data_IF_369608052830
#
_entry.id   IF_369608052830
#
_cell.length_a   1.000
_cell.length_b   1.000
_cell.length_c   1.000
_cell.angle_alpha   90.00
_cell.angle_beta   90.00
_cell.angle_gamma   90.00
#
_symmetry.space_group_name_H-M   'P 1'
#
loop_
_entity.id
_entity.type
_entity.pdbx_description
1 polymer ?
#
# COMPACT_ATOMS: atom_id res chain seq x y z
N UNK A 1 -6.70 -23.52 -30.00
CA UNK A 1 -4.55 -24.16 -30.12
C UNK A 1 -4.55 -23.44 -28.70
N UNK A 2 -4.30 -24.31 -27.83
CA UNK A 2 -3.95 -24.13 -26.38
C UNK A 2 -2.15 -24.13 -26.43
N UNK A 3 -1.43 -23.43 -25.83
CA UNK A 3 -0.06 -23.18 -26.03
C UNK A 3 -0.17 -23.37 -24.34
N UNK A 4 0.42 -25.00 -24.25
CA UNK A 4 1.03 -25.41 -22.73
C UNK A 4 2.10 -25.57 -22.44
N UNK A 5 2.50 -24.24 -21.44
CA UNK A 5 3.82 -23.91 -21.14
C UNK A 5 4.07 -25.15 -19.69
N UNK A 6 5.09 -25.93 -20.22
CA UNK A 6 5.66 -27.48 -19.57
C UNK A 6 7.21 -26.23 -19.13
N UNK A 7 7.05 -25.72 -17.79
CA UNK A 7 8.35 -25.17 -17.66
C UNK A 7 8.87 -26.63 -16.54
N UNK A 8 10.20 -26.89 -16.80
CA UNK A 8 11.37 -28.46 -16.33
C UNK A 8 10.78 -27.87 -14.37
N UNK A 9 10.73 -28.64 -13.76
CA UNK A 9 11.24 -28.34 -12.17
C UNK A 9 12.84 -29.20 -11.74
N UNK A 10 13.68 -28.65 -11.23
CA UNK A 10 14.57 -29.18 -10.68
C UNK A 10 14.43 -29.59 -9.57
N UNK A 11 14.91 -31.05 -9.15
CA UNK A 11 15.01 -31.43 -8.11
C UNK A 11 15.84 -30.81 -7.34
N UNK A 12 15.52 -30.97 -5.56
CA UNK A 12 16.31 -30.18 -4.33
C UNK A 12 15.62 -31.31 -3.54
N UNK A 13 16.88 -32.21 -3.11
CA UNK A 13 17.09 -32.92 -1.70
C UNK A 13 16.36 -32.76 -0.72
N UNK A 14 15.74 -32.35 0.35
CA UNK A 14 15.84 -32.24 1.76
C UNK A 14 16.66 -31.51 2.60
N UNK A 15 16.14 -30.61 3.51
CA UNK A 15 16.38 -30.34 4.15
C UNK A 15 15.43 -29.77 5.48
N UNK A 16 15.20 -30.86 6.54
CA UNK A 16 14.09 -31.01 7.53
C UNK A 16 14.43 -29.53 7.90
N UNK A 17 13.05 -28.74 8.16
CA UNK A 17 12.75 -27.44 8.87
C UNK A 17 12.10 -27.01 9.62
N UNK A 18 12.72 -26.59 11.07
CA UNK A 18 11.79 -26.51 12.44
C UNK A 18 10.94 -25.68 12.60
N UNK A 19 9.64 -26.48 12.54
CA UNK A 19 8.43 -26.02 13.26
C UNK A 19 8.25 -26.04 14.82
N UNK A 20 7.55 -24.71 15.23
CA UNK A 20 6.96 -24.23 16.34
C UNK A 20 7.62 -22.94 16.74
N UNK A 21 8.83 -22.33 16.67
CA UNK A 21 8.95 -20.80 17.10
C UNK A 21 8.81 -20.13 16.45
N UNK A 22 7.93 -20.17 15.16
CA UNK A 22 8.18 -19.14 13.85
C UNK A 22 6.77 -18.50 13.97
N UNK A 23 5.63 -19.04 14.68
CA UNK A 23 4.20 -19.13 14.75
C UNK A 23 3.93 -18.41 16.12
N UNK A 24 4.47 -18.31 16.86
CA UNK A 24 4.67 -17.39 18.04
C UNK A 24 5.14 -15.64 17.82
N UNK A 25 6.13 -15.94 16.77
CA UNK A 25 6.84 -14.62 16.78
C UNK A 25 5.97 -13.76 15.72
N UNK A 26 4.90 -14.41 14.96
CA UNK A 26 3.82 -13.36 13.93
C UNK A 26 3.22 -13.03 14.72
N UNK A 27 2.47 -13.88 15.95
CA UNK A 27 1.39 -13.73 16.77
C UNK A 27 2.17 -12.38 17.36
N UNK A 28 3.04 -12.20 18.04
CA UNK A 28 3.13 -10.92 18.65
C UNK A 28 3.84 -9.74 17.82
N UNK A 29 4.00 -9.91 16.49
CA UNK A 29 4.05 -8.63 15.95
C UNK A 29 2.77 -8.35 15.39
N UNK A 30 1.52 -8.75 15.76
CA UNK A 30 0.31 -8.26 15.19
C UNK A 30 -0.29 -7.71 16.46
N UNK A 31 -0.06 -8.37 17.29
CA UNK A 31 -0.43 -8.14 18.98
C UNK A 31 0.09 -6.58 19.58
N UNK A 32 1.48 -6.07 19.10
CA UNK A 32 1.90 -5.20 19.12
C UNK A 32 0.85 -3.66 18.36
N UNK A 33 0.52 -3.88 17.05
CA UNK A 33 -0.22 -3.21 16.42
C UNK A 33 -1.62 -2.41 16.80
N UNK A 34 -2.44 -3.60 18.00
CA UNK A 34 -3.32 -3.09 18.64
C UNK A 34 -3.62 -2.97 20.01
N UNK A 35 -2.20 -2.22 20.24
CA UNK A 35 -2.21 -2.11 22.08
C UNK A 35 -2.66 -0.60 21.98
N UNK A 36 -3.90 0.14 21.52
CA UNK A 36 -4.37 1.49 22.30
C UNK A 36 -4.80 1.42 23.60
N UNK A 37 -4.62 2.13 24.36
CA UNK A 37 -5.37 1.55 25.50
C UNK A 37 -6.82 2.15 25.78
N UNK A 38 -7.96 1.38 26.30
CA UNK A 38 -8.95 1.51 26.60
C UNK A 38 -9.35 2.71 27.65
N UNK A 39 -9.92 3.81 27.02
CA UNK A 39 -10.46 4.53 27.60
C UNK A 39 -11.68 4.52 28.36
N UNK A 40 -12.19 3.77 29.50
CA UNK A 40 -13.65 3.34 29.83
C UNK A 40 -14.20 5.12 30.40
N UNK A 41 -15.46 5.43 29.42
CA UNK A 41 -16.30 6.04 29.87
C UNK A 41 -17.82 5.93 29.86
N UNK A 42 -18.15 6.41 31.09
CA UNK A 42 -19.83 6.29 31.22
C UNK A 42 -20.59 7.02 30.57
N UNK A 43 -21.59 6.84 30.03
CA UNK A 43 -23.16 7.56 29.57
C UNK A 43 -22.92 8.83 29.52
N UNK A 44 -23.65 9.45 29.11
CA UNK A 44 -24.20 10.35 28.47
C UNK A 44 -24.29 10.70 27.43
N UNK A 45 -25.34 11.08 26.72
CA UNK A 45 -25.91 12.01 25.54
C UNK A 45 -25.52 11.75 23.67
N UNK A 46 -25.98 11.81 22.98
CA UNK A 46 -25.85 11.56 21.57
C UNK A 46 -25.70 12.99 20.69
N UNK A 47 -24.36 12.78 20.47
CA UNK A 47 -24.14 14.14 18.81
C UNK A 47 -23.66 13.22 17.64
N UNK A 48 -23.84 13.20 16.91
CA UNK A 48 -23.38 12.45 15.47
C UNK A 48 -21.75 12.89 15.26
N UNK A 49 -21.06 11.85 15.47
CA UNK A 49 -19.65 11.43 15.21
C UNK A 49 -19.00 12.59 13.89
N UNK A 50 -19.91 12.85 12.43
CA UNK A 50 -19.35 13.56 11.74
C UNK A 50 -19.44 15.42 12.19
N UNK A 51 -19.78 15.87 13.22
CA UNK A 51 -19.61 16.93 13.64
C UNK A 51 -18.11 17.26 14.29
N UNK A 52 -17.33 16.31 14.32
CA UNK A 52 -16.28 16.15 14.87
C UNK A 52 -15.15 16.24 13.67
N UNK A 53 -15.11 15.92 13.10
CA UNK A 53 -14.50 15.46 11.86
C UNK A 53 -14.29 16.64 10.70
N UNK A 54 -15.37 17.50 11.24
CA UNK A 54 -15.06 18.29 9.85
C UNK A 54 -15.04 19.64 10.92
N UNK A 55 -14.85 20.08 12.32
CA UNK A 55 -14.44 20.80 12.52
C UNK A 55 -12.77 21.19 13.02
N UNK A 56 -12.04 19.99 12.88
CA UNK A 56 -10.44 20.14 12.32
C UNK A 56 -9.68 20.89 11.10
N UNK A 57 -10.71 21.38 10.23
CA UNK A 57 -10.43 22.36 8.68
C UNK A 57 -10.64 23.39 8.71
N UNK A 58 -12.05 23.87 9.01
CA UNK A 58 -12.73 25.44 8.67
C UNK A 58 -13.13 25.79 10.37
N UNK A 59 -12.55 26.68 10.76
CA UNK A 59 -12.92 27.89 11.79
C UNK A 59 -12.13 28.91 11.68
N UNK A 60 -11.94 29.35 11.32
CA UNK A 60 -11.29 31.27 11.88
C UNK A 60 -12.91 31.98 11.69
N UNK A 61 -12.43 32.55 13.18
CA UNK A 61 -13.88 33.34 13.07
C UNK A 61 -15.23 32.86 13.84
N UNK A 62 -15.16 32.79 15.31
CA UNK A 62 -16.44 33.30 16.17
C UNK A 62 -16.59 34.62 16.65
N UNK A 63 -18.01 35.19 16.15
CA UNK A 63 -18.20 36.33 16.57
C UNK A 63 -18.85 35.72 17.60
N UNK A 64 -19.21 37.08 18.70
CA UNK A 64 -19.49 36.42 19.59
C UNK A 64 -21.15 37.33 20.00
N UNK A 65 -22.19 36.89 19.72
CA UNK A 65 -23.28 37.70 19.66
C UNK A 65 -24.01 38.40 21.44
N UNK A 66 -22.87 38.10 22.61
CA UNK A 66 -23.39 38.75 24.00
C UNK A 66 -22.62 40.24 24.05
N UNK A 67 -21.77 40.29 23.39
CA UNK A 67 -20.97 41.31 24.07
C UNK A 67 -20.21 42.40 22.62
N UNK A 68 -20.68 42.02 21.15
CA UNK A 68 -20.52 43.20 20.00
C UNK A 68 -19.16 43.47 19.77
N UNK A 69 -18.42 43.14 20.43
CA UNK A 69 -16.94 43.39 19.83
C UNK A 69 -15.40 42.10 19.71
N UNK A 70 -14.56 42.82 18.38
CA UNK A 70 -13.77 41.67 18.35
C UNK A 70 -12.58 41.71 19.96
N UNK A 71 -12.24 40.69 20.19
CA UNK A 71 -11.02 40.67 21.41
C UNK A 71 -9.85 39.59 20.61
N UNK A 72 -8.91 40.27 20.80
CA UNK A 72 -7.28 39.67 20.53
C UNK A 72 -7.07 39.57 21.70
N UNK A 73 -6.37 38.14 22.03
CA UNK A 73 -5.75 38.00 23.08
C UNK A 73 -4.60 36.93 23.20
N UNK A 74 -3.46 37.37 23.63
CA UNK A 74 -1.68 36.82 23.53
C UNK A 74 -1.49 35.61 24.20
N UNK A 75 -2.16 34.43 24.14
CA UNK A 75 -2.21 33.12 24.29
C UNK A 75 -2.24 32.41 23.51
N UNK A 76 -2.10 32.68 21.89
CA UNK A 76 -2.31 31.74 20.70
C UNK A 76 -0.87 31.46 20.43
N UNK A 77 0.32 32.17 20.54
CA UNK A 77 1.54 32.06 20.41
C UNK A 77 2.14 30.55 20.95
N UNK A 78 1.73 30.42 22.25
CA UNK A 78 2.31 28.82 22.88
C UNK A 78 1.94 27.96 22.45
N UNK A 79 0.42 28.03 21.98
CA UNK A 79 -0.53 26.89 21.27
C UNK A 79 0.30 26.57 20.14
N UNK A 80 0.27 27.36 19.45
CA UNK A 80 1.02 27.68 17.87
C UNK A 80 2.54 27.05 18.15
N UNK A 81 3.54 26.98 18.99
CA UNK A 81 4.90 26.86 19.24
C UNK A 81 5.01 25.43 19.38
N UNK A 82 3.69 25.19 20.01
CA UNK A 82 3.64 23.28 20.42
C UNK A 82 3.01 22.81 19.51
N UNK A 83 2.40 23.12 18.61
CA UNK A 83 1.69 22.65 17.24
C UNK A 83 2.39 22.42 16.09
N UNK A 84 3.58 23.30 16.39
CA UNK A 84 4.35 23.75 15.29
C UNK A 84 6.10 22.74 15.73
N UNK A 85 6.31 22.27 16.64
CA UNK A 85 6.82 21.07 17.46
C UNK A 85 6.83 20.24 17.54
N UNK A 86 5.42 19.74 17.18
CA UNK A 86 4.63 18.38 17.33
C UNK A 86 4.86 18.43 15.94
N UNK A 87 4.36 18.91 14.92
CA UNK A 87 4.15 18.37 13.31
C UNK A 87 6.23 18.90 13.16
N UNK A 88 6.60 19.28 13.83
CA UNK A 88 7.95 19.20 13.19
C UNK A 88 9.05 18.09 13.69
N UNK A 89 7.85 17.17 15.16
CA UNK A 89 8.58 16.14 15.34
C UNK A 89 7.70 14.66 14.62
N UNK A 90 6.58 14.87 14.31
CA UNK A 90 6.27 14.00 13.45
C UNK A 90 7.11 13.73 12.07
N UNK A 91 7.86 15.35 11.23
CA UNK A 91 8.44 15.17 10.48
C UNK A 91 9.31 14.37 10.33
N UNK A 92 10.11 14.50 11.97
CA UNK A 92 11.09 14.12 12.12
C UNK A 92 11.32 12.90 12.08
N UNK A 93 10.51 11.97 12.47
CA UNK A 93 10.24 10.50 12.76
C UNK A 93 10.07 10.03 11.16
N UNK A 94 9.27 10.31 10.23
CA UNK A 94 9.57 10.30 8.95
C UNK A 94 10.53 10.25 8.25
N UNK A 95 11.25 11.32 8.48
CA UNK A 95 12.28 11.78 8.10
C UNK A 95 13.69 10.64 8.66
N UNK A 96 13.22 10.33 9.71
CA UNK A 96 14.32 9.37 10.13
C UNK A 96 14.44 7.88 9.37
N UNK A 97 12.77 7.74 9.64
CA UNK A 97 12.72 6.44 8.91
C UNK A 97 13.04 6.46 7.34
N UNK A 98 12.91 7.26 6.53
CA UNK A 98 13.26 7.50 5.00
C UNK A 98 14.46 7.59 4.88
N UNK A 99 15.47 8.27 6.06
CA UNK A 99 16.80 8.36 6.02
C UNK A 99 17.41 7.29 6.34
N UNK A 100 17.20 6.34 6.96
CA UNK A 100 17.45 5.33 7.34
C UNK A 100 17.47 4.01 5.90
N UNK A 101 16.10 4.01 5.51
CA UNK A 101 16.10 3.46 3.95
C UNK A 101 17.12 3.84 3.12
N UNK A 102 16.96 5.39 2.67
CA UNK A 102 17.73 5.88 1.98
C UNK A 102 19.42 5.73 2.34
N UNK A 103 19.88 5.81 3.54
CA UNK A 103 21.33 5.32 3.68
C UNK A 103 21.49 4.14 3.58
N UNK A 104 20.74 3.09 3.89
CA UNK A 104 21.01 1.81 3.21
C UNK A 104 21.39 1.42 1.62
N UNK A 105 20.09 2.19 0.95
CA UNK A 105 20.23 2.67 -0.42
C UNK A 105 21.40 3.14 -1.47
N UNK A 106 21.59 4.40 -0.86
CA UNK A 106 23.17 4.87 -0.90
C UNK A 106 24.25 4.23 -0.56
N UNK A 107 24.12 3.20 0.23
CA UNK A 107 25.23 2.11 0.22
C UNK A 107 25.62 1.66 -0.67
N UNK A 108 24.53 1.17 -1.95
CA UNK A 108 25.06 0.81 -2.83
C UNK A 108 25.44 1.88 -3.55
N UNK A 109 26.77 2.06 -4.23
CA UNK A 109 27.61 3.15 -4.70
C UNK A 109 27.20 3.14 -6.46
N UNK A 110 26.99 4.43 -7.02
CA UNK A 110 27.33 3.54 -8.63
C UNK A 110 26.50 3.33 -9.96
N UNK A 111 25.24 3.55 -10.23
CA UNK A 111 24.75 3.15 -11.11
C UNK A 111 23.75 4.07 -11.87
N UNK A 112 23.88 4.18 -13.28
CA UNK A 112 23.25 4.22 -14.70
C UNK A 112 22.08 4.74 -14.42
N UNK A 113 21.32 5.81 -15.05
CA UNK A 113 20.16 6.25 -14.76
C UNK A 113 19.11 4.89 -15.27
N UNK A 114 19.41 4.01 -16.07
CA UNK A 114 18.47 2.86 -16.10
C UNK A 114 18.59 2.05 -14.58
N UNK A 115 19.39 1.62 -13.70
CA UNK A 115 19.17 0.64 -12.74
C UNK A 115 18.19 1.01 -12.14
N UNK A 116 17.37 2.51 -11.67
CA UNK A 116 16.47 2.45 -10.87
C UNK A 116 14.75 2.33 -11.60
N UNK A 117 15.06 2.05 -13.24
CA UNK A 117 13.80 1.67 -13.42
C UNK A 117 13.22 0.11 -12.97
N UNK A 118 14.43 -1.02 -12.19
CA UNK A 118 14.23 -1.79 -11.97
C UNK A 118 13.61 -1.51 -10.81
N UNK A 119 13.10 -0.96 -9.81
CA UNK A 119 12.36 -0.91 -8.59
C UNK A 119 11.12 -0.92 -9.11
N UNK A 120 10.11 -0.54 -9.83
CA UNK A 120 8.81 -0.59 -10.47
C UNK A 120 8.94 -2.05 -10.75
N UNK A 121 9.99 -2.46 -11.75
CA UNK A 121 9.68 -4.11 -11.96
C UNK A 121 9.56 -4.81 -11.19
N UNK A 122 10.73 -4.97 -10.43
CA UNK A 122 10.58 -5.75 -9.22
C UNK A 122 9.65 -5.53 -8.15
N UNK A 123 9.18 -4.99 -7.87
CA UNK A 123 8.20 -4.63 -7.25
C UNK A 123 6.99 -4.77 -7.94
N UNK A 124 6.66 -5.17 -9.54
CA UNK A 124 5.25 -5.65 -10.40
C UNK A 124 5.93 -7.10 -9.95
N UNK A 125 6.92 -7.25 -9.90
CA UNK A 125 7.68 -8.94 -10.65
C UNK A 125 7.30 -10.21 -9.33
N UNK A 126 7.49 -9.01 -7.86
CA UNK A 126 7.67 -9.79 -6.69
C UNK A 126 6.24 -9.95 -6.16
N UNK A 127 5.03 -8.99 -6.42
CA UNK A 127 3.82 -9.15 -5.85
C UNK A 127 2.99 -10.03 -7.06
N UNK A 128 3.07 -9.96 -8.86
CA UNK A 128 2.74 -11.01 -9.56
C UNK A 128 3.08 -12.14 -9.29
N UNK A 129 4.08 -13.07 -9.31
CA UNK A 129 4.75 -14.15 -9.45
C UNK A 129 4.48 -14.47 -7.48
N UNK A 130 4.91 -13.74 -6.62
CA UNK A 130 4.62 -14.51 -5.43
C UNK A 130 3.08 -14.48 -5.39
N UNK A 131 2.03 -13.58 -5.22
CA UNK A 131 0.75 -14.40 -5.50
C UNK A 131 0.19 -15.19 -6.12
N UNK A 132 0.55 -15.26 -7.46
CA UNK A 132 0.16 -16.50 -8.33
C UNK A 132 0.68 -17.32 -7.93
N UNK A 133 2.35 -17.98 -7.52
CA UNK A 133 2.60 -18.81 -6.85
C UNK A 133 2.11 -19.56 -5.49
N UNK A 134 1.54 -18.90 -4.54
CA UNK A 134 0.80 -18.72 -3.51
C UNK A 134 -0.55 -19.74 -3.93
N UNK A 135 -1.44 -18.65 -4.68
CA UNK A 135 -2.00 -19.62 -5.47
C UNK A 135 -1.99 -20.73 -6.30
N UNK A 136 -0.71 -20.72 -6.81
CA UNK A 136 -0.61 -22.17 -7.52
C UNK A 136 -0.50 -23.17 -6.72
N UNK A 137 0.02 -23.18 -5.46
CA UNK A 137 0.24 -23.82 -4.14
C UNK A 137 -0.76 -24.28 -3.48
N UNK A 138 -1.64 -23.49 -3.05
CA UNK A 138 -3.22 -23.36 -2.49
C UNK A 138 -3.95 -24.31 -3.31
N UNK A 139 -3.65 -24.15 -4.51
CA UNK A 139 -5.13 -25.13 -5.53
C UNK A 139 -4.30 -26.16 -5.47
N UNK A 140 -2.74 -26.53 -5.94
CA UNK A 140 -2.43 -27.81 -6.10
C UNK A 140 -2.38 -28.89 -4.93
N UNK A 141 -3.10 -27.95 -3.55
CA UNK A 141 -2.96 -28.85 -2.11
C UNK A 141 -4.71 -28.45 -1.69
N UNK A 142 -5.42 -28.71 -2.59
CA UNK A 142 -7.02 -28.37 -2.65
C UNK A 142 -7.74 -27.00 -1.64
N UNK A 143 -6.43 -25.99 -0.71
CA UNK A 143 -7.00 -25.54 -0.06
C UNK A 143 -7.55 -24.47 -0.53
N UNK A 144 -7.56 -24.21 -1.72
CA UNK A 144 -8.27 -22.83 -2.20
C UNK A 144 -9.30 -23.81 -3.34
N UNK A 145 -10.48 -23.39 -3.72
CA UNK A 145 -10.96 -23.37 -5.25
C UNK A 145 -10.13 -22.84 -6.69
N UNK A 146 -10.71 -23.48 -8.29
CA UNK A 146 -9.95 -22.74 -9.07
C UNK A 146 -10.65 -21.52 -9.16
N UNK A 147 -10.10 -20.48 -9.42
CA UNK A 147 -10.57 -19.14 -9.64
C UNK A 147 -11.93 -18.94 -11.08
N UNK A 148 -11.25 -20.54 -11.77
CA UNK A 148 -11.85 -20.21 -13.16
C UNK A 148 -13.12 -21.03 -12.79
N UNK A 149 -13.87 -22.34 -12.03
CA UNK A 149 -14.63 -23.24 -12.16
C UNK A 149 -15.62 -22.31 -10.76
N UNK A 150 -16.76 -22.00 -11.53
CA UNK A 150 -18.34 -21.30 -10.86
C UNK A 150 -18.99 -22.39 -10.51
N UNK A 151 -18.70 -23.79 -10.65
CA UNK A 151 -20.00 -24.73 -10.49
C UNK A 151 -21.01 -24.43 -9.14
N UNK A 152 -22.03 -24.11 -9.67
CA UNK A 152 -23.46 -23.99 -8.65
C UNK A 152 -23.57 -25.20 -8.12
N UNK A 153 -23.10 -25.16 -7.30
CA UNK A 153 -23.53 -26.74 -5.80
C UNK A 153 -22.46 -26.32 -5.11
N UNK A 154 -22.87 -26.64 -3.25
CA UNK A 154 -22.17 -26.48 -2.47
C UNK A 154 -20.82 -27.51 -2.53
N UNK A 155 -19.85 -27.10 -3.43
CA UNK A 155 -18.80 -28.01 -3.15
C UNK A 155 -18.21 -29.12 -2.01
N UNK A 156 -18.85 -28.52 -0.55
CA UNK A 156 -18.58 -28.42 0.39
C UNK A 156 -19.62 -29.96 1.22
N UNK A 157 -20.70 -30.13 0.30
CA UNK A 157 -21.36 -31.26 0.27
C UNK A 157 -21.40 -32.70 1.07
N UNK A 158 -21.03 -33.09 1.44
CA UNK A 158 -21.46 -34.65 1.94
C UNK A 158 -20.44 -35.73 1.04
N UNK A 159 -20.37 -35.74 -0.37
CA UNK A 159 -20.40 -36.70 -1.30
C UNK A 159 -20.16 -37.00 -2.08
N UNK A 160 -18.69 -35.71 -2.99
CA UNK A 160 -18.45 -35.46 -4.33
C UNK A 160 -16.06 -35.14 -3.72
N UNK A 161 -15.91 -36.31 -4.38
CA UNK A 161 -14.50 -35.86 -4.52
C UNK A 161 -13.85 -34.86 -5.31
N UNK A 162 -14.40 -33.56 -5.04
CA UNK A 162 -14.07 -32.47 -5.79
C UNK A 162 -13.71 -31.37 -4.08
N UNK A 163 -12.36 -31.30 -3.95
CA UNK A 163 -12.61 -31.30 -1.83
C UNK A 163 -12.51 -29.53 -1.75
N UNK A 164 -12.70 -29.00 -2.88
CA UNK A 164 -12.29 -27.60 -2.04
C UNK A 164 -13.63 -26.82 -1.44
N UNK A 165 -13.18 -26.22 -0.53
CA UNK A 165 -14.11 -25.36 0.10
C UNK A 165 -14.00 -23.89 0.24
N UNK A 166 -13.11 -23.07 0.04
CA UNK A 166 -12.21 -21.96 -0.20
C UNK A 166 -12.49 -21.20 -1.04
N UNK A 167 -13.19 -20.02 -1.07
CA UNK A 167 -12.88 -18.74 -2.57
C UNK A 167 -11.50 -18.68 -2.37
N UNK A 168 -11.40 -19.10 -3.78
CA UNK A 168 -9.46 -18.41 -3.54
C UNK A 168 -9.38 -17.07 -3.80
N UNK A 169 -9.46 -16.04 -2.59
CA UNK A 169 -9.06 -14.48 -2.49
C UNK A 169 -7.42 -15.01 -2.59
N UNK A 170 -6.87 -13.74 -2.76
CA UNK A 170 -5.18 -13.70 -2.79
C UNK A 170 -4.84 -14.19 -1.54
N UNK A 171 -5.65 -13.50 -0.25
CA UNK A 171 -5.79 -13.87 1.27
C UNK A 171 -5.79 -14.92 1.79
N UNK A 172 -6.90 -15.46 1.35
CA UNK A 172 -7.30 -16.77 1.79
C UNK A 172 -6.57 -18.00 0.62
N UNK A 173 -5.76 -17.55 -0.26
CA UNK A 173 -4.67 -18.61 -1.12
C UNK A 173 -3.16 -18.35 -0.04
N UNK A 174 -2.99 -17.66 0.79
CA UNK A 174 -2.28 -17.76 1.96
C UNK A 174 -2.52 -17.99 3.32
N UNK A 175 -3.55 -19.05 3.24
CA UNK A 175 -3.95 -18.97 4.83
C UNK A 175 -3.35 -20.30 5.66
N UNK A 176 -3.46 -21.38 4.86
CA UNK A 176 -2.31 -23.03 5.65
C UNK A 176 -1.34 -23.44 5.22
N UNK A 177 -0.19 -24.25 5.57
CA UNK A 177 0.49 -24.48 5.26
C UNK A 177 0.85 -25.34 4.27
N UNK A 178 2.18 -25.09 3.14
CA UNK A 178 3.55 -23.95 3.72
C UNK A 178 3.21 -22.93 2.82
N UNK A 179 1.53 -22.29 2.28
CA UNK A 179 1.91 -21.34 1.42
C UNK A 179 1.63 -20.26 2.27
N UNK A 180 1.49 -19.98 2.84
CA UNK A 180 1.15 -18.73 4.30
C UNK A 180 2.74 -18.55 4.84
N UNK A 181 3.63 -18.87 4.24
CA UNK A 181 5.07 -18.16 5.23
C UNK A 181 5.40 -17.68 3.38
N UNK A 182 5.26 -18.29 2.65
CA UNK A 182 5.79 -17.32 1.13
C UNK A 182 4.39 -16.39 0.88
N UNK A 183 3.67 -16.36 0.91
CA UNK A 183 2.11 -15.31 1.45
C UNK A 183 2.53 -13.98 2.15
N UNK A 184 3.44 -14.28 3.17
CA UNK A 184 3.88 -13.31 4.42
C UNK A 184 4.94 -12.96 3.42
N UNK A 185 5.97 -13.62 3.05
CA UNK A 185 7.73 -13.09 2.44
C UNK A 185 7.22 -11.80 1.29
N UNK A 186 6.03 -12.61 0.24
CA UNK A 186 5.80 -11.82 -0.73
C UNK A 186 4.67 -10.42 -0.64
N UNK A 187 4.39 -10.72 0.31
CA UNK A 187 3.06 -9.57 1.10
C UNK A 187 4.37 -8.22 1.47
N UNK A 188 5.23 -8.68 2.18
CA UNK A 188 6.35 -7.94 3.28
C UNK A 188 7.34 -7.47 2.35
N UNK A 189 7.92 -8.22 0.64
CA UNK A 189 8.77 -7.69 0.13
C UNK A 189 8.15 -6.52 -0.78
N UNK A 190 6.91 -7.10 -1.15
CA UNK A 190 5.89 -5.87 -2.17
C UNK A 190 5.58 -4.49 -1.20
N UNK A 191 5.38 -4.48 0.00
CA UNK A 191 4.98 -3.24 0.87
C UNK A 191 6.02 -2.61 0.98
N UNK A 192 7.12 -3.31 1.23
CA UNK A 192 8.37 -2.36 1.51
C UNK A 192 8.77 -2.16 -0.18
N UNK A 193 8.82 -2.71 -1.09
CA UNK A 193 9.59 -2.09 -2.10
C UNK A 193 8.40 -1.07 -2.51
N UNK A 194 7.03 -1.00 -2.17
CA UNK A 194 5.97 -0.11 -2.73
C UNK A 194 6.37 1.08 -2.13
N UNK A 195 6.57 1.38 -1.06
CA UNK A 195 6.67 2.25 -0.02
C UNK A 195 8.35 2.69 -0.56
N UNK A 196 9.24 2.16 -1.01
CA UNK A 196 10.43 2.63 -1.77
C UNK A 196 9.88 3.59 -2.79
N UNK A 197 9.19 2.57 -3.34
CA UNK A 197 8.39 3.71 -4.64
C UNK A 197 8.17 4.80 -4.79
N UNK A 198 6.94 4.76 -3.79
CA UNK A 198 6.54 6.00 -3.35
C UNK A 198 7.37 6.73 -2.90
N UNK A 199 8.51 6.92 -2.01
CA UNK A 199 10.01 7.87 -1.80
C UNK A 199 10.66 8.69 -3.12
N UNK A 200 11.03 7.55 -3.74
CA UNK A 200 11.44 7.63 -5.20
C UNK A 200 10.49 8.83 -5.70
N UNK A 201 9.50 8.19 -5.95
CA UNK A 201 8.62 8.98 -7.03
C UNK A 201 8.14 10.53 -6.53
N UNK A 202 7.99 10.73 -4.99
CA UNK A 202 8.11 11.82 -4.14
C UNK A 202 9.40 12.40 -4.77
N UNK A 203 10.81 11.99 -4.31
CA UNK A 203 11.94 12.70 -4.82
C UNK A 203 11.84 13.12 -6.49
N UNK A 204 11.49 12.45 -7.17
CA UNK A 204 11.86 12.52 -8.77
C UNK A 204 10.94 13.60 -9.04
N UNK A 205 9.32 14.41 -8.53
CA UNK A 205 8.67 15.30 -8.64
C UNK A 205 9.36 16.72 -7.83
N UNK A 206 10.08 16.37 -6.58
CA UNK A 206 10.37 17.46 -5.85
C UNK A 206 11.76 17.99 -6.65
N UNK A 207 12.62 17.20 -7.39
CA UNK A 207 13.30 17.82 -8.07
C UNK A 207 13.65 18.29 -8.73
N UNK A 208 12.17 17.82 -10.02
CA UNK A 208 11.81 17.72 -11.69
C UNK A 208 10.88 18.98 -11.37
N UNK A 209 9.98 19.06 -10.55
CA UNK A 209 8.86 19.56 -10.49
C UNK A 209 8.15 20.48 -9.14
N UNK A 210 9.13 21.25 -8.87
CA UNK A 210 8.78 21.37 -7.04
C UNK A 210 7.38 22.11 -6.99
N UNK A 211 6.67 22.51 -7.82
CA UNK A 211 5.50 23.71 -7.69
C UNK A 211 4.65 22.84 -7.41
N UNK A 212 4.24 21.33 -8.02
CA UNK A 212 3.58 20.35 -7.58
C UNK A 212 4.32 19.14 -5.97
N UNK A 213 4.90 19.69 -5.30
CA UNK A 213 5.75 18.82 -4.25
C UNK A 213 4.37 18.53 -3.33
N UNK A 214 3.43 19.82 -2.91
CA UNK A 214 2.41 19.67 -2.03
C UNK A 214 1.82 18.62 -2.33
N UNK A 215 0.83 18.27 -3.38
CA UNK A 215 0.21 17.01 -4.34
C UNK A 215 1.01 15.78 -4.22
N UNK A 216 2.21 15.72 -4.92
CA UNK A 216 3.11 14.59 -4.06
C UNK A 216 3.47 13.97 -2.73
N UNK A 217 3.59 15.31 -2.15
CA UNK A 217 3.69 14.79 -0.58
C UNK A 217 2.37 13.93 -0.12
N UNK A 218 1.31 14.55 -0.19
CA UNK A 218 -0.14 14.09 0.18
C UNK A 218 -0.08 12.52 -0.39
N UNK A 219 0.34 12.04 -1.97
CA UNK A 219 0.46 11.14 -2.76
C UNK A 219 1.18 10.08 -1.67
N UNK A 220 2.70 10.76 -1.45
CA UNK A 220 3.71 9.85 -0.28
C UNK A 220 2.96 9.44 0.84
N UNK A 221 1.98 10.10 1.79
CA UNK A 221 1.09 9.80 2.22
C UNK A 221 0.07 8.40 2.00
N UNK A 222 -0.35 8.43 1.70
CA UNK A 222 -1.36 7.30 1.21
C UNK A 222 -0.62 6.14 0.94
N UNK A 223 0.52 6.73 -0.18
CA UNK A 223 1.24 5.42 -0.81
C UNK A 223 2.04 4.47 0.91
N UNK A 224 2.16 5.35 1.45
CA UNK A 224 2.64 4.94 3.04
C UNK A 224 1.61 4.05 3.64
N UNK A 225 0.67 4.89 3.83
CA UNK A 225 -0.77 3.68 4.55
C UNK A 225 -1.20 3.40 4.17
N UNK A 226 -0.93 2.98 2.82
CA UNK A 226 -1.04 1.62 1.83
C UNK A 226 -0.21 0.60 2.52
N UNK A 227 1.21 1.03 2.41
CA UNK A 227 2.11 -0.07 2.34
C UNK A 227 1.89 -0.64 4.14
N UNK A 228 1.45 0.18 5.06
CA UNK A 228 1.50 -0.55 5.96
C UNK A 228 0.38 -1.20 5.90
N UNK A 229 -0.53 -0.75 5.46
CA UNK A 229 -2.20 -1.67 5.64
C UNK A 229 -1.68 -2.95 4.99
N UNK A 230 -1.41 -2.89 3.85
CA UNK A 230 -0.72 -4.02 3.30
C UNK A 230 0.31 -5.38 3.71
N UNK A 231 1.26 -4.79 4.81
CA UNK A 231 2.29 -5.17 5.84
C UNK A 231 1.55 -6.11 6.82
N UNK A 232 0.55 -4.67 7.52
CA UNK A 232 -0.29 -5.53 8.30
C UNK A 232 -1.03 -7.00 8.08
N UNK A 233 -1.91 -6.63 7.00
CA UNK A 233 -2.59 -8.19 6.05
C UNK A 233 -1.41 -9.20 5.85
N UNK A 234 -0.42 -8.99 5.19
CA UNK A 234 0.34 -9.78 4.88
C UNK A 234 0.73 -11.14 6.16
N UNK A 235 0.66 -10.15 7.20
CA UNK A 235 1.30 -10.81 8.69
C UNK A 235 0.30 -11.54 9.66
N UNK A 236 -1.00 -10.64 9.36
CA UNK A 236 -1.99 -11.22 10.04
C UNK A 236 -3.15 -12.15 9.65
N UNK A 237 -2.97 -13.49 9.63
CA UNK A 237 -3.56 -14.75 8.75
C UNK A 237 -4.59 -14.45 9.13
N UNK A 238 -5.85 -14.49 8.40
CA UNK A 238 -7.19 -14.68 7.91
C UNK A 238 -8.16 -15.14 8.76
N UNK A 239 -7.16 -16.48 9.38
CA UNK A 239 -8.34 -17.50 9.68
C UNK A 239 -8.10 -17.24 11.77
N UNK A 240 -6.69 -17.18 11.88
CA UNK A 240 -6.70 -16.91 13.19
C UNK A 240 -6.50 -15.13 13.77
N UNK A 241 -6.49 -14.17 13.00
CA UNK A 241 -6.47 -12.43 13.15
C UNK A 241 -6.85 -12.01 11.78
N UNK A 242 -8.71 -12.42 11.98
CA UNK A 242 -8.78 -11.55 11.08
C UNK A 242 -9.95 -10.61 10.72
N UNK A 243 -9.92 -9.75 11.75
CA UNK A 243 -10.36 -8.34 12.03
C UNK A 243 -8.88 -7.48 11.30
N UNK A 244 -7.79 -7.78 11.98
CA UNK A 244 -6.14 -6.76 11.88
C UNK A 244 -6.18 -7.16 10.68
N UNK A 245 -6.17 -8.41 9.93
CA UNK A 245 -6.24 -8.47 8.18
C UNK A 245 -7.07 -7.99 7.87
N UNK A 246 -7.95 -7.75 7.90
CA UNK A 246 -9.41 -7.55 7.11
C UNK A 246 -9.51 -5.67 6.85
N UNK A 247 -8.87 -5.21 8.38
CA UNK A 247 -8.68 -3.76 8.44
C UNK A 247 -7.63 -3.40 7.80
N UNK A 248 -6.50 -4.09 7.88
CA UNK A 248 -5.43 -3.60 6.85
C UNK A 248 -5.67 -3.66 5.43
N UNK A 249 -5.93 -5.08 4.81
CA UNK A 249 -6.70 -4.87 3.45
C UNK A 249 -7.53 -3.88 3.22
N UNK A 250 -8.58 -3.27 3.62
CA UNK A 250 -9.37 -2.28 3.45
C UNK A 250 -8.61 -1.13 3.42
N UNK A 251 -8.02 -0.47 4.40
CA UNK A 251 -6.77 0.42 4.55
C UNK A 251 -6.02 0.60 3.18
N UNK A 252 -5.67 -0.28 3.17
CA UNK A 252 -4.29 -0.92 1.51
C UNK A 252 -5.13 -0.26 0.27
N UNK A 253 -6.24 -1.40 0.65
CA UNK A 253 -6.87 -0.99 -1.06
C UNK A 253 -7.62 0.32 -1.27
N UNK A 254 -8.08 0.87 0.35
CA UNK A 254 -8.74 2.39 -0.24
C UNK A 254 -7.36 3.64 -0.05
N UNK A 255 -6.57 3.14 0.45
CA UNK A 255 -5.39 4.34 -0.15
C UNK A 255 -4.54 4.36 -1.15
N UNK A 256 -4.71 2.83 -2.01
CA UNK A 256 -4.12 3.16 -3.62
C UNK A 256 -4.94 3.29 -4.21
N UNK A 257 -6.72 3.96 -4.10
CA UNK A 257 -6.92 4.68 -5.17
C UNK A 257 -6.66 5.43 -5.19
N UNK A 258 -6.90 6.05 -3.81
CA UNK A 258 -6.56 7.88 -3.47
C UNK A 258 -5.04 7.53 -3.91
N UNK A 259 -3.94 7.39 -3.70
CA UNK A 259 -2.32 7.36 -4.28
C UNK A 259 -2.52 7.50 -5.78
N UNK A 260 -3.39 6.30 -6.36
CA UNK A 260 -3.48 6.02 -8.00
C UNK A 260 -4.10 7.11 -8.80
N UNK A 261 -4.59 7.81 -8.34
CA UNK A 261 -5.44 8.76 -8.69
C UNK A 261 -4.65 10.30 -8.55
N UNK A 262 -4.10 10.76 -7.37
CA UNK A 262 -2.88 11.42 -7.65
C UNK A 262 -1.88 11.12 -8.35
N UNK A 263 -1.08 9.91 -8.41
CA UNK A 263 0.05 9.69 -9.00
C UNK A 263 -0.74 10.00 -10.84
N UNK A 264 -2.01 9.94 -11.15
CA UNK A 264 -2.23 10.34 -12.41
C UNK A 264 -2.13 11.70 -12.83
N UNK A 265 -2.69 12.56 -11.61
CA UNK A 265 -3.03 13.39 -11.56
C UNK A 265 -1.63 14.32 -12.11
N UNK A 266 -0.83 13.56 -10.95
CA UNK A 266 0.77 14.33 -11.10
C UNK A 266 1.30 14.06 -12.69
N UNK A 267 1.03 13.19 -13.09
CA UNK A 267 1.58 12.22 -14.14
C UNK A 267 1.25 13.45 -15.36
N UNK A 268 -0.35 13.49 -15.43
CA UNK A 268 -0.79 15.18 -16.23
C UNK A 268 -0.01 16.71 -16.08
N UNK A 269 -0.13 16.21 -14.91
CA UNK A 269 0.78 18.36 -14.47
C UNK A 269 2.21 18.08 -14.39
N UNK A 270 3.25 17.11 -14.62
CA UNK A 270 4.02 17.22 -14.22
C UNK A 270 5.18 17.00 -15.95
N UNK A 271 4.50 15.96 -16.43
CA UNK A 271 5.17 15.64 -18.00
C UNK A 271 6.74 15.17 -18.06
N UNK A 272 6.95 14.63 -17.38
CA UNK A 272 8.27 13.72 -16.98
C UNK A 272 9.34 13.38 -17.90
N UNK A 273 8.74 12.49 -19.07
CA UNK A 273 9.01 12.09 -19.79
C UNK A 273 8.86 11.66 -21.38
N UNK A 274 8.28 13.25 -21.51
CA UNK A 274 7.56 12.90 -23.48
C UNK A 274 6.47 12.00 -23.80
N UNK A 275 6.63 10.89 -23.04
CA UNK A 275 5.56 9.91 -23.34
C UNK A 275 4.14 9.82 -22.56
N UNK A 276 3.77 10.90 -22.21
CA UNK A 276 2.24 11.01 -21.44
C UNK A 276 1.25 11.13 -22.39
N UNK A 277 1.58 11.67 -23.83
CA UNK A 277 0.56 11.07 -24.46
C UNK A 277 -0.31 9.76 -24.84
N UNK A 278 0.62 8.66 -24.15
CA UNK A 278 0.30 7.32 -23.88
C UNK A 278 0.23 7.14 -22.46
N UNK A 279 1.22 7.46 -21.62
CA UNK A 279 1.23 7.32 -20.31
C UNK A 279 -0.12 7.94 -19.70
N UNK A 280 -0.50 8.76 -20.01
CA UNK A 280 -1.30 9.58 -18.95
C UNK A 280 -2.72 9.06 -18.92
N UNK A 281 -3.21 8.61 -20.37
CA UNK A 281 -4.34 8.19 -20.92
C UNK A 281 -4.43 6.70 -20.54
N UNK A 282 -3.26 5.97 -20.41
CA UNK A 282 -3.43 4.68 -19.63
C UNK A 282 -3.25 4.56 -18.16
N UNK A 283 -2.70 5.13 -17.32
CA UNK A 283 -2.77 5.88 -16.20
C UNK A 283 -4.55 6.01 -15.54
N UNK A 284 -5.00 7.11 -16.49
CA UNK A 284 -6.46 7.13 -16.57
C UNK A 284 -7.11 6.47 -16.27
N UNK A 285 -7.24 5.39 -17.17
CA UNK A 285 -7.61 4.06 -17.60
C UNK A 285 -7.50 2.95 -16.23
N UNK A 286 -6.56 3.03 -15.99
CA UNK A 286 -5.88 2.10 -14.89
C UNK A 286 -6.45 2.44 -12.95
N UNK A 287 -6.38 4.04 -13.05
CA UNK A 287 -7.20 4.35 -12.00
C UNK A 287 -8.06 4.22 -12.05
N UNK A 288 -9.20 4.78 -12.88
CA UNK A 288 -10.46 4.25 -12.80
C UNK A 288 -11.00 2.88 -12.75
N UNK A 289 -10.23 1.63 -13.62
CA UNK A 289 -10.60 0.45 -13.28
C UNK A 289 -10.32 0.24 -11.48
N UNK A 290 -8.91 0.84 -11.03
CA UNK A 290 -9.08 0.46 -9.82
C UNK A 290 -10.07 0.42 -8.72
N UNK A 291 -10.37 1.89 -9.15
CA UNK A 291 -11.30 2.24 -8.04
C UNK A 291 -12.82 1.52 -8.25
N UNK A 292 -13.51 0.92 -9.48
CA UNK A 292 -14.38 0.65 -9.77
C UNK A 292 -13.81 -0.97 -9.57
N UNK A 293 -13.14 -1.72 -9.81
CA UNK A 293 -12.46 -2.72 -9.23
C UNK A 293 -12.65 -2.90 -7.24
N UNK A 294 -12.50 -1.96 -6.86
CA UNK A 294 -12.45 -1.38 -5.62
C UNK A 294 -13.33 -1.42 -4.88
N UNK A 295 -14.41 -0.54 -5.19
CA UNK A 295 -16.14 -0.77 -4.85
C UNK A 295 -16.34 -2.02 -4.96
N UNK A 296 -16.80 -2.35 -6.50
CA UNK A 296 -17.37 -3.64 -6.44
C UNK A 296 -16.89 -4.98 -5.34
N UNK A 297 -15.33 -5.54 -5.03
CA UNK A 297 -14.83 -6.37 -4.48
C UNK A 297 -15.48 -5.50 -2.91
N UNK A 298 -15.55 -4.48 -2.28
CA UNK A 298 -16.19 -4.30 -1.11
C UNK A 298 -17.60 -4.77 -0.92
N UNK A 299 -18.25 -4.45 -2.21
CA UNK A 299 -19.83 -4.43 -2.19
C UNK A 299 -20.02 -6.17 -2.11
N UNK A 300 -19.42 -7.00 -2.85
CA UNK A 300 -19.50 -8.39 -3.04
C UNK A 300 -18.80 -9.65 -1.82
N UNK A 301 -17.62 -8.62 -1.67
CA UNK A 301 -17.01 -9.54 0.09
C UNK A 301 -17.94 -9.60 0.70
N UNK A 302 -18.76 -8.64 1.14
CA UNK A 302 -19.92 -8.60 2.39
C UNK A 302 -20.78 -9.38 2.41
N UNK A 303 -20.99 -9.80 1.12
CA UNK A 303 -22.35 -11.29 1.11
C UNK A 303 -21.80 -12.46 1.42
N UNK A 304 -22.99 -13.06 2.05
CA UNK A 304 -23.05 -14.55 2.55
C UNK A 304 -23.12 -15.42 1.12
N UNK A 305 -23.30 -15.45 0.28
CA UNK A 305 -23.67 -16.60 -0.53
C UNK A 305 -22.24 -16.59 -1.31
N UNK A 306 -22.03 -17.81 -1.50
CA UNK A 306 -20.57 -18.11 -2.17
C UNK A 306 -20.67 -17.45 -3.62
N UNK A 307 -21.28 -17.52 -4.45
CA UNK A 307 -21.58 -16.59 -5.73
C UNK A 307 -20.56 -15.44 -5.96
N UNK A 308 -21.33 -14.11 -4.59
CA UNK A 308 -20.88 -13.34 -4.47
C UNK A 308 -19.22 -13.69 -3.78
N UNK A 309 -19.14 -14.45 -3.05
CA UNK A 309 -17.32 -14.08 -2.53
C UNK A 309 -16.94 -14.69 -3.33
N UNK A 310 -17.10 -15.71 -4.44
CA UNK A 310 -16.28 -16.12 -5.89
C UNK A 310 -15.59 -14.99 -6.96
N UNK A 311 -17.05 -14.30 -6.69
CA UNK A 311 -16.94 -12.84 -7.56
C UNK A 311 -16.05 -11.85 -7.06
N UNK A 312 -16.12 -11.78 -5.74
CA UNK A 312 -15.07 -10.97 -4.89
C UNK A 312 -13.82 -11.20 -5.31
N UNK A 313 -13.08 -12.37 -5.21
CA UNK A 313 -12.36 -13.00 -4.95
C UNK A 313 -11.66 -12.38 -6.71
N UNK A 314 -12.09 -12.87 -7.86
CA UNK A 314 -12.23 -12.18 -8.83
C UNK A 314 -12.34 -10.22 -9.24
N UNK A 315 -12.80 -9.94 -8.27
CA UNK A 315 -12.28 -8.46 -8.07
C UNK A 315 -11.26 -8.24 -7.51
N UNK A 316 -10.55 -9.35 -6.53
CA UNK A 316 -9.23 -9.05 -5.96
C UNK A 316 -8.28 -9.22 -6.43
N UNK A 317 -8.07 -10.05 -7.37
CA UNK A 317 -7.50 -10.28 -8.33
C UNK A 317 -6.92 -9.56 -9.10
N UNK A 318 -8.07 -8.84 -10.02
CA UNK A 318 -8.25 -7.71 -10.96
C UNK A 318 -7.50 -6.72 -10.40
N UNK A 319 -8.06 -6.30 -8.72
CA UNK A 319 -7.10 -5.04 -8.62
C UNK A 319 -5.92 -5.44 -8.15
N UNK A 320 -5.53 -6.99 -7.69
CA UNK A 320 -3.89 -6.84 -7.72
C UNK A 320 -2.75 -6.47 -8.90
N UNK A 321 -3.65 -7.20 -10.38
CA UNK A 321 -3.14 -6.99 -11.45
C UNK A 321 -2.90 -5.70 -11.88
N UNK A 322 -4.23 -5.23 -11.86
CA UNK A 322 -4.27 -3.62 -12.18
C UNK A 322 -2.96 -2.48 -11.56
N UNK A 323 -3.27 -2.56 -10.24
CA UNK A 323 -2.34 -1.89 -9.51
C UNK A 323 -0.45 -2.62 -9.92
N UNK A 324 -0.24 -3.49 -10.05
CA UNK A 324 1.06 -3.93 -10.39
C UNK A 324 1.38 -3.44 -11.91
N UNK A 325 0.25 -3.75 -13.17
CA UNK A 325 0.35 -2.88 -14.32
C UNK A 325 0.22 -1.28 -14.47
N UNK A 326 -0.04 -0.49 -13.12
CA UNK A 326 -0.23 0.96 -13.22
C UNK A 326 1.15 1.57 -12.30
N UNK A 327 1.96 0.03 -11.38
CA UNK A 327 2.95 0.71 -10.74
C UNK A 327 4.60 0.25 -11.78
N UNK A 328 4.57 -0.65 -12.86
CA UNK A 328 4.60 -1.04 -13.78
C UNK A 328 5.56 0.42 -14.93
N UNK A 329 3.90 1.06 -14.89
CA UNK A 329 4.21 2.00 -15.96
C UNK A 329 4.92 2.94 -15.87
N UNK A 330 5.45 2.82 -14.70
CA UNK A 330 6.11 4.22 -13.78
C UNK A 330 7.93 3.63 -14.40
N UNK A 331 8.02 2.30 -14.69
CA UNK A 331 9.39 2.21 -14.98
C UNK A 331 9.92 3.08 -16.29
N UNK A 332 9.19 3.63 -17.26
CA UNK A 332 9.71 4.55 -17.76
C UNK A 332 10.12 5.87 -17.41
N UNK A 333 9.57 6.68 -16.37
CA UNK A 333 9.99 7.73 -15.64
C UNK A 333 10.97 7.18 -14.98
N UNK A 334 11.25 6.31 -14.24
CA UNK A 334 12.60 5.69 -13.26
C UNK A 334 13.77 5.34 -14.33
N UNK A 335 13.42 5.80 -15.73
CA UNK A 335 14.98 5.74 -16.38
C UNK A 335 15.33 7.05 -16.94
N UNK A 336 14.72 7.87 -16.27
CA UNK A 336 15.12 9.49 -16.19
C UNK A 336 15.28 9.69 -14.73
N UNK A 337 15.65 8.41 -13.48
CA UNK A 337 15.57 9.08 -12.24
C UNK A 337 17.18 9.16 -12.32
N UNK A 338 17.85 10.39 -11.10
CA UNK A 338 19.55 10.23 -10.84
C UNK A 338 19.31 9.90 -9.71
N UNK A 339 20.61 9.76 -9.22
CA UNK A 339 20.84 9.46 -7.81
C UNK A 339 21.33 10.74 -7.11
N UNK A 340 21.19 12.12 -7.88
CA UNK A 340 20.88 13.13 -7.48
C UNK A 340 19.73 13.99 -6.70
N UNK A 341 18.59 13.04 -7.60
CA UNK A 341 17.35 13.21 -6.74
C UNK A 341 16.84 12.98 -5.23
N UNK A 342 17.42 11.88 -5.07
CA UNK A 342 17.76 11.50 -3.97
C UNK A 342 18.00 12.12 -2.20
N UNK A 343 19.46 12.78 -3.00
CA UNK A 343 20.53 13.95 -2.43
C UNK A 343 19.38 15.40 -2.02
N UNK A 344 18.25 15.65 -2.82
CA UNK A 344 17.66 16.27 -2.79
C UNK A 344 16.54 16.27 -1.30
N UNK A 345 15.76 14.55 -1.01
CA UNK A 345 15.58 14.57 0.33
C UNK A 345 16.50 14.65 1.30
N UNK A 346 17.63 14.49 1.29
CA UNK A 346 18.36 14.93 2.63
C UNK A 346 18.84 15.86 2.73
N UNK A 347 18.47 17.23 1.52
CA UNK A 347 18.97 18.56 1.74
C UNK A 347 20.29 18.89 1.38
N UNK A 348 20.99 17.85 1.10
CA UNK A 348 22.43 17.92 1.15
C UNK A 348 22.70 18.52 -0.25
N UNK A 349 22.12 19.56 -1.15
CA UNK A 349 22.35 20.13 -2.07
C UNK A 349 22.86 21.28 -2.11
N UNK A 350 22.52 21.77 -0.84
CA UNK A 350 22.97 23.52 -0.26
C UNK A 350 24.07 23.38 0.18
N UNK A 351 25.03 22.83 0.19
CA UNK A 351 26.83 22.69 0.16
C UNK A 351 27.70 22.24 -0.84
N UNK A 352 26.85 21.96 -1.98
CA UNK A 352 27.92 22.05 -2.90
C UNK A 352 27.14 22.71 -4.26
N UNK A 353 27.53 24.14 -3.55
CA UNK A 353 27.42 25.80 -4.28
C UNK A 353 28.33 25.85 -4.25
N UNK A 354 29.48 25.49 -5.30
CA UNK A 354 30.75 26.10 -4.87
C UNK A 354 30.57 28.03 -5.22
N UNK A 355 30.97 28.77 -3.99
CA UNK A 355 30.95 30.45 -4.78
C UNK A 355 31.76 30.31 -6.02
N UNK A 356 31.24 30.85 -6.76
CA UNK A 356 32.34 30.83 -8.24
C UNK A 356 31.38 32.12 -8.76
N UNK A 357 31.14 33.33 -8.05
CA UNK A 357 30.75 35.09 -8.60
C UNK A 357 31.41 35.43 -7.44
N UNK A 358 32.74 35.84 -6.91
CA UNK A 358 33.20 37.20 -6.91
C UNK A 358 35.20 37.05 -6.83
#
# INVERSE_FOLDING_TARGET
MVVQFKFPLPLFLGTKMCNLHSDLRKAEICKAASSLPEIHTKNSGTTPVWKHLLSIYFASKIYNEASGLWVTDSAVGESRGRNLQSARKTDRVWTQIVTTVLLLLLSLKYQDMVLWSLLPISLSLVSLIGTWVTYGLAYSYDHVCSLNNWAPGNPCGNNTTIACCQVPTISTSGTSSPENSLFTATINAASFLFMVFCIFHHAHILERNSVHSMLSRIALVFGGVAAVGAFVAGNCNPSYLTLAHYLGAAVSFLCVCFYSLLLTVLTGKCVLTRMEWFLYPARVMSTAVQIIVTIGYAILFVQEEYMYKHSAAVFEWILSVNLELFELSFAVEFCFFSSSMLSTLLGKKDEEKPILLA
#
